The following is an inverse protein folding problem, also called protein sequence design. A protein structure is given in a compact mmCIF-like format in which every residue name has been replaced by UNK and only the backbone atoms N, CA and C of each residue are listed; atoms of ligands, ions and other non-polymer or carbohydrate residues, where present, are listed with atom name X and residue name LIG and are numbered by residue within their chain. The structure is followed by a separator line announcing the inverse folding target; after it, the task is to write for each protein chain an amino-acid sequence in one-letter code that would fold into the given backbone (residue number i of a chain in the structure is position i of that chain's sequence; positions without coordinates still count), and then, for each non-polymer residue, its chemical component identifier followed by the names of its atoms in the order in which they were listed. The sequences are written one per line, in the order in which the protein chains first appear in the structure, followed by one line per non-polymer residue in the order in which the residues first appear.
data_IF_919804097471
#
_entry.id   IF_919804097471
#
_cell.length_a   1.000
_cell.length_b   1.000
_cell.length_c   1.000
_cell.angle_alpha   90.00
_cell.angle_beta   90.00
_cell.angle_gamma   90.00
#
_symmetry.space_group_name_H-M   'P 1'
#
loop_
_entity.id
_entity.type
_entity.pdbx_description
1 polymer ?
#
# COMPACT_ATOMS: atom_id res chain seq x y z
N UNK A 1 -11.78 0.26 -15.57
CA UNK A 1 -10.71 1.39 -14.99
C UNK A 1 -10.31 0.81 -13.28
N UNK A 2 -9.21 0.03 -13.28
CA UNK A 2 -8.90 -0.66 -11.67
C UNK A 2 -8.83 0.24 -10.56
N UNK A 3 -9.59 -0.03 -9.48
CA UNK A 3 -9.79 0.95 -8.38
C UNK A 3 -8.02 0.98 -7.74
N UNK A 4 -7.85 2.02 -7.22
CA UNK A 4 -6.50 1.97 -6.36
C UNK A 4 -6.31 2.83 -5.33
N UNK A 5 -6.23 2.19 -3.90
CA UNK A 5 -6.23 2.95 -2.70
C UNK A 5 -4.63 2.83 -2.19
N UNK A 6 -4.35 3.95 -1.23
CA UNK A 6 -3.12 4.37 -0.84
C UNK A 6 -3.60 4.21 0.96
N UNK A 7 -2.73 3.60 1.51
CA UNK A 7 -2.81 3.23 3.21
C UNK A 7 -1.10 3.76 3.78
N UNK A 8 -1.29 4.73 4.57
CA UNK A 8 0.07 5.26 5.15
C UNK A 8 -0.02 7.06 5.66
N UNK A 9 0.83 7.41 5.91
CA UNK A 9 0.83 8.66 6.20
C UNK A 9 0.50 9.57 5.14
N UNK A 10 0.36 11.08 4.13
CA UNK A 10 0.38 11.66 3.44
C UNK A 10 0.60 13.00 4.31
N UNK A 11 1.46 13.67 3.68
CA UNK A 11 2.32 15.40 4.39
C UNK A 11 2.06 15.38 5.62
N UNK A 12 1.43 14.90 6.90
CA UNK A 12 0.80 14.85 8.21
C UNK A 12 1.51 13.49 8.82
N UNK A 13 1.49 13.34 10.15
CA UNK A 13 1.55 12.37 11.01
C UNK A 13 0.16 12.07 10.92
N UNK A 14 0.45 10.00 10.98
CA UNK A 14 -0.86 9.66 11.22
C UNK A 14 -0.95 8.80 9.41
N UNK A 15 -1.34 7.41 9.76
CA UNK A 15 -2.14 6.27 8.64
C UNK A 15 -3.49 7.04 8.52
N UNK A 16 -4.10 6.84 6.86
CA UNK A 16 -4.62 7.83 6.64
C UNK A 16 -4.96 6.69 5.31
N UNK A 17 -6.26 6.32 4.83
CA UNK A 17 -6.42 5.95 3.74
C UNK A 17 -6.84 6.89 2.63
N UNK A 18 -6.67 6.96 1.34
CA UNK A 18 -6.66 7.57 0.32
C UNK A 18 -6.74 6.84 -0.66
N UNK A 19 -8.36 7.47 -1.58
CA UNK A 19 -8.54 6.72 -2.50
C UNK A 19 -7.82 7.38 -4.14
N UNK A 20 -6.63 6.70 -4.63
CA UNK A 20 -5.95 7.61 -5.83
C UNK A 20 -6.34 7.24 -6.68
N UNK A 21 -7.65 6.24 -7.41
CA UNK A 21 -8.29 6.34 -8.75
C UNK A 21 -9.51 5.60 -8.16
N UNK A 22 -11.06 5.93 -8.82
CA UNK A 22 -11.97 5.14 -8.00
C UNK A 22 -12.46 5.93 -6.61
N UNK A 23 -13.94 5.08 -6.70
CA UNK A 23 -14.94 5.34 -5.16
C UNK A 23 -14.62 4.16 -4.41
N UNK A 24 -14.64 4.17 -3.31
CA UNK A 24 -14.30 3.26 -2.40
C UNK A 24 -15.70 3.42 -1.38
N UNK A 25 -16.31 1.83 -1.15
CA UNK A 25 -17.44 2.29 0.18
C UNK A 25 -17.00 2.38 1.52
N UNK A 26 -17.90 3.12 2.66
CA UNK A 26 -17.41 2.43 3.36
C UNK A 26 -16.58 1.87 4.23
N UNK A 27 -17.56 0.41 3.23
CA UNK A 27 -17.06 -0.98 4.21
C UNK A 27 -15.97 -1.34 3.76
N UNK A 28 -14.97 -1.24 2.29
CA UNK A 28 -13.99 -0.97 1.73
C UNK A 28 -13.32 -0.06 2.66
N UNK A 29 -13.25 0.93 3.03
CA UNK A 29 -12.49 1.60 3.68
C UNK A 29 -12.02 0.85 4.77
N UNK A 30 -13.10 0.95 5.83
CA UNK A 30 -12.86 -0.03 6.58
C UNK A 30 -11.81 -1.53 6.93
N UNK A 31 -12.20 -1.51 6.08
CA UNK A 31 -11.03 -3.32 5.74
C UNK A 31 -9.88 -2.96 5.22
N UNK A 32 -9.54 -1.80 4.48
CA UNK A 32 -8.39 -1.48 3.95
C UNK A 32 -7.38 -0.88 5.56
N UNK A 33 -8.25 -0.09 5.97
CA UNK A 33 -7.39 0.13 7.20
C UNK A 33 -7.38 -0.74 8.13
N UNK A 34 -7.85 -2.13 8.42
CA UNK A 34 -7.63 -3.54 8.98
C UNK A 34 -6.15 -3.04 9.05
N UNK A 35 -5.28 -3.18 7.89
CA UNK A 35 -3.50 -3.10 7.67
C UNK A 35 -3.09 -2.63 8.62
N UNK A 36 -3.49 -1.47 9.61
CA UNK A 36 -2.97 -0.67 10.90
C UNK A 36 -3.40 -1.33 11.89
N UNK A 37 -3.30 -3.02 12.26
CA UNK A 37 -3.27 -4.09 13.63
C UNK A 37 -2.00 -4.37 13.31
N UNK A 38 -1.31 -4.74 14.64
CA UNK A 38 -0.41 -5.24 14.64
C UNK A 38 0.43 -6.75 14.37
N UNK A 39 -0.89 -7.33 14.10
CA UNK A 39 -0.34 -8.81 13.24
C UNK A 39 0.54 -8.43 11.49
N UNK A 40 -0.50 -6.98 11.12
CA UNK A 40 0.49 -6.90 10.14
C UNK A 40 1.24 -5.92 9.86
N UNK A 41 1.50 -4.95 11.12
CA UNK A 41 3.13 -4.68 11.17
C UNK A 41 4.29 -5.60 11.56
N UNK A 42 4.05 -6.60 12.41
CA UNK A 42 4.96 -7.53 12.33
C UNK A 42 5.12 -8.08 11.20
N UNK A 43 4.06 -8.61 10.33
CA UNK A 43 4.74 -9.26 9.25
C UNK A 43 5.25 -8.06 8.09
N UNK A 44 5.10 -6.97 8.16
CA UNK A 44 5.47 -6.22 6.79
C UNK A 44 7.04 -6.06 7.42
N UNK A 45 7.23 -5.80 9.40
CA UNK A 45 8.48 -5.18 9.40
C UNK A 45 9.61 -6.58 9.51
N UNK A 46 9.51 -7.80 9.42
CA UNK A 46 10.39 -9.09 9.60
C UNK A 46 10.79 -9.60 7.95
N UNK A 47 9.95 -9.19 7.05
CA UNK A 47 10.28 -9.11 5.60
C UNK A 47 11.20 -7.57 4.91
N UNK A 48 11.03 -6.69 5.40
CA UNK A 48 10.90 -5.60 5.03
C UNK A 48 10.24 -5.02 3.93
N UNK A 49 8.84 -6.08 3.74
CA UNK A 49 7.81 -5.57 2.63
C UNK A 49 6.72 -6.94 2.76
N UNK A 50 5.67 -6.66 2.18
CA UNK A 50 4.44 -7.75 2.25
C UNK A 50 3.52 -7.67 1.29
N UNK A 51 3.46 -8.57 0.68
CA UNK A 51 2.03 -8.65 -0.87
C UNK A 51 0.85 -9.29 0.39
N UNK A 52 -0.26 -8.71 0.15
CA UNK A 52 -1.61 -8.97 0.90
C UNK A 52 -2.64 -8.81 -0.19
N UNK A 53 -3.58 -9.90 0.03
CA UNK A 53 -4.78 -10.05 -0.80
C UNK A 53 -6.08 -9.62 -0.06
N UNK A 54 -7.09 -8.36 -0.67
CA UNK A 54 -8.17 -8.58 0.14
C UNK A 54 -9.24 -8.21 -1.24
N UNK A 55 -9.76 -9.13 -1.05
CA UNK A 55 -11.35 -9.62 -2.34
C UNK A 55 -10.42 -9.35 -3.31
N UNK A 56 -10.80 -8.76 -4.73
CA UNK A 56 -10.22 -8.53 -5.64
C UNK A 56 -8.98 -7.76 -5.86
N UNK A 57 -8.39 -7.29 -4.53
CA UNK A 57 -7.14 -6.05 -4.66
C UNK A 57 -6.22 -7.52 -3.98
N UNK A 58 -4.79 -7.21 -4.59
CA UNK A 58 -3.56 -7.20 -4.45
C UNK A 58 -3.06 -6.11 -3.78
N UNK A 59 -2.51 -5.83 -2.52
CA UNK A 59 -1.47 -4.75 -1.93
C UNK A 59 -0.16 -4.96 -1.58
N UNK A 60 0.56 -4.01 -1.76
CA UNK A 60 1.67 -4.15 -1.36
C UNK A 60 2.10 -3.26 -0.15
N UNK A 61 3.21 -3.56 1.14
CA UNK A 61 3.33 -3.12 2.02
C UNK A 61 5.02 -2.57 2.34
N UNK A 62 5.31 -1.86 2.67
CA UNK A 62 6.67 -1.47 3.61
C UNK A 62 6.37 -0.70 4.23
N UNK A 63 7.25 -1.33 5.65
CA UNK A 63 7.41 -0.64 7.24
C UNK A 63 8.29 0.58 7.11
N UNK A 64 7.76 1.50 6.31
CA UNK A 64 8.41 3.18 5.89
C UNK A 64 7.67 3.98 5.70
N UNK A 65 7.95 5.20 6.12
CA UNK A 65 7.43 6.71 5.21
C UNK A 65 8.20 7.59 4.75
N UNK A 66 7.82 7.83 4.11
CA UNK A 66 8.90 9.21 3.45
C UNK A 66 7.82 10.08 3.75
N UNK A 67 6.84 10.57 4.67
CA UNK A 67 6.41 11.91 5.26
C UNK A 67 6.58 12.11 6.81
N UNK A 68 6.98 10.34 7.51
CA UNK A 68 7.10 10.77 8.80
C UNK A 68 8.21 9.87 9.12
N UNK A 69 8.86 10.12 10.12
CA UNK A 69 10.63 9.18 10.00
C UNK A 69 10.32 8.12 11.15
N UNK A 70 9.09 8.51 12.24
CA UNK A 70 8.90 7.65 13.76
C UNK A 70 8.84 6.23 13.10
N UNK A 71 9.41 5.35 13.62
CA UNK A 71 9.08 3.91 14.12
C UNK A 71 7.36 3.71 13.73
N UNK A 72 7.66 2.46 13.29
CA UNK A 72 5.78 1.57 12.98
C UNK A 72 4.84 2.77 12.13
N UNK A 73 5.66 2.97 11.63
CA UNK A 73 4.77 3.82 10.13
C UNK A 73 4.84 2.62 8.70
N UNK A 74 3.63 2.41 8.29
CA UNK A 74 3.26 1.61 7.17
C UNK A 74 3.08 2.48 6.01
N UNK A 75 3.25 2.15 4.79
CA UNK A 75 3.21 2.37 3.26
C UNK A 75 2.77 0.96 2.70
N UNK A 76 1.38 1.96 2.01
CA UNK A 76 0.69 0.19 1.40
C UNK A 76 -0.32 1.16 0.09
N UNK A 77 0.33 0.24 -1.04
CA UNK A 77 -0.75 0.41 -2.35
C UNK A 77 -1.61 -1.15 -2.11
N UNK A 78 -3.11 -0.35 -2.95
CA UNK A 78 -4.02 -1.70 -3.03
C UNK A 78 -4.52 -1.35 -4.44
N UNK A 79 -4.41 -2.43 -5.62
CA UNK A 79 -4.38 -2.54 -6.80
C UNK A 79 -5.45 -3.45 -6.79
N UNK A 80 -6.98 -2.54 -7.64
CA UNK A 80 -7.89 -4.00 -8.21
C UNK A 80 -7.64 -4.56 -9.18
N UNK A 81 -8.00 -6.02 -9.04
CA UNK A 81 -8.19 -6.83 -10.05
C UNK A 81 -6.28 -7.43 -10.50
N UNK A 82 -5.20 -6.82 -9.77
CA UNK A 82 -3.41 -6.69 -9.94
C UNK A 82 -3.61 -8.52 -9.08
N UNK A 83 -2.66 -8.85 -10.48
CA UNK A 83 -2.72 -9.80 -9.70
C UNK A 83 -0.92 -10.48 -9.96
N UNK A 84 -0.50 -9.48 -9.88
CA UNK A 84 1.27 -10.17 -10.06
C UNK A 84 1.99 -8.74 -9.17
N UNK A 85 3.34 -8.63 -9.24
CA UNK A 85 3.72 -7.19 -8.77
C UNK A 85 4.11 -6.57 -10.38
N UNK A 86 4.05 -7.13 -11.15
CA UNK A 86 4.62 -6.23 -12.55
C UNK A 86 2.85 -5.13 -12.47
N UNK A 87 1.96 -6.13 -11.89
CA UNK A 87 0.81 -4.75 -12.09
C UNK A 87 0.76 -3.38 -11.02
N UNK A 88 1.30 -4.14 -9.81
CA UNK A 88 1.81 -3.20 -8.81
C UNK A 88 2.98 -1.87 -9.47
N UNK A 89 4.19 -2.15 -9.99
CA UNK A 89 4.97 -1.63 -10.40
C UNK A 89 4.59 -0.72 -11.68
N UNK A 90 3.37 -1.31 -12.38
CA UNK A 90 3.19 -0.30 -13.86
C UNK A 90 1.80 0.87 -12.95
N UNK A 91 1.42 0.27 -11.91
CA UNK A 91 0.63 1.20 -11.37
C UNK A 91 1.61 2.11 -10.68
N UNK A 92 2.27 2.17 -9.76
CA UNK A 92 3.55 3.04 -9.38
C UNK A 92 3.74 4.18 -10.23
N UNK A 93 4.42 3.31 -11.60
CA UNK A 93 5.24 4.06 -12.54
C UNK A 93 4.19 5.15 -13.28
N UNK A 94 2.47 4.70 -13.20
CA UNK A 94 1.37 5.52 -13.45
C UNK A 94 1.44 6.84 -12.86
N UNK A 95 1.74 6.86 -11.23
CA UNK A 95 1.29 8.26 -10.22
C UNK A 95 3.13 7.81 -9.77
N UNK A 96 3.70 9.25 -10.36
CA UNK A 96 4.77 9.75 -9.47
C UNK A 96 4.89 9.81 -7.91
N UNK A 97 3.70 10.92 -7.28
CA UNK A 97 3.16 10.66 -5.91
C UNK A 97 3.42 9.32 -5.50
N UNK A 98 2.81 7.86 -5.76
CA UNK A 98 2.84 7.15 -5.43
C UNK A 98 4.08 6.62 -5.71
N UNK A 99 4.69 6.49 -6.62
CA UNK A 99 5.77 6.04 -7.03
C UNK A 99 7.30 6.41 -5.78
N UNK A 100 7.17 7.84 -5.75
CA UNK A 100 8.04 8.32 -4.70
C UNK A 100 8.04 7.66 -3.18
N UNK A 101 6.84 7.19 -2.61
CA UNK A 101 6.17 6.92 -1.12
C UNK A 101 7.28 5.27 -1.74
N UNK A 102 7.13 4.64 -2.50
CA UNK A 102 7.84 3.39 -2.55
C UNK A 102 9.36 3.29 -3.12
N UNK A 103 9.64 4.62 -3.00
CA UNK A 103 11.46 4.41 -3.64
C UNK A 103 12.05 4.16 -2.31
N UNK A 104 11.99 3.87 -1.37
CA UNK A 104 12.97 3.04 -0.03
C UNK A 104 12.82 1.43 -0.80
N UNK A 105 12.07 1.00 -1.32
CA UNK A 105 11.69 -0.52 -1.58
C UNK A 105 10.17 -0.48 -2.76
N UNK A 106 10.88 -0.60 -3.75
CA UNK A 106 9.99 -1.16 -4.78
C UNK A 106 9.70 -2.59 -4.50
N UNK A 107 8.21 -2.84 -5.36
CA UNK A 107 8.39 -4.29 -5.62
C UNK A 107 9.50 -4.83 -6.85
N UNK A 108 9.46 -5.78 -6.88
CA UNK A 108 10.05 -6.51 -7.98
C UNK A 108 9.26 -7.40 -9.11
N UNK A 109 9.69 -7.48 -10.17
CA UNK A 109 9.08 -8.57 -10.77
C UNK A 109 9.16 -9.73 -10.78
N UNK A 110 9.96 -10.45 -10.40
CA UNK A 110 9.75 -12.11 -9.80
C UNK A 110 9.39 -12.11 -8.20
N UNK A 111 8.62 -11.35 -6.99
CA UNK A 111 8.27 -11.68 -6.24
C UNK A 111 6.94 -12.45 -6.07
N UNK A 112 6.20 -12.11 -6.92
CA UNK A 112 4.36 -12.84 -7.03
C UNK A 112 4.65 -13.13 -8.23
#
# INVERSE_FOLDING_TARGET
MNRIAYFGTWGRPGHLFRAIRGTFSQQDINNICKIDSPVYHEAIEADGYHYLHYKNFLGYAIPYSDDDKRGGCITVVFVENATSAKDIIKTLEQHPDLQRRFRKRMPQPSEL
#
